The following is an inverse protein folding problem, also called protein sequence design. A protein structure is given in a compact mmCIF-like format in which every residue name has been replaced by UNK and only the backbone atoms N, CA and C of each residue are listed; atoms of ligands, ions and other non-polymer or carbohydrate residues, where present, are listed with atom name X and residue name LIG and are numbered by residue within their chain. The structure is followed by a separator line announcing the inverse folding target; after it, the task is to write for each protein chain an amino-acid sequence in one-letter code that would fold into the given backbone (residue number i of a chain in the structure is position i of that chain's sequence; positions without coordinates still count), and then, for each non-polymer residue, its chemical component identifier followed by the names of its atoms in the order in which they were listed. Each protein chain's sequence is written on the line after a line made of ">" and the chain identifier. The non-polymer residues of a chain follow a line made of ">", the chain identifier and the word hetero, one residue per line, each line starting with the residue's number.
data_IF_893626066821
#
_entry.id   IF_893626066821
#
_cell.length_a   1.000
_cell.length_b   1.000
_cell.length_c   1.000
_cell.angle_alpha   90.00
_cell.angle_beta   90.00
_cell.angle_gamma   90.00
#
_symmetry.space_group_name_H-M   'P 1'
#
loop_
_entity.id
_entity.type
_entity.pdbx_description
1 polymer ?
#
# COMPACT_ATOMS: atom_id res chain seq x y z
N UNK A 1 3.41 10.11 2.98
CA UNK A 1 4.37 9.60 3.80
C UNK A 1 4.66 8.67 3.01
N UNK A 2 6.17 8.07 3.42
CA UNK A 2 7.17 6.82 2.63
C UNK A 2 7.67 6.42 3.77
N UNK A 3 7.37 4.70 3.69
CA UNK A 3 8.45 4.26 4.83
C UNK A 3 8.93 2.88 4.49
N UNK A 4 10.21 3.10 4.68
CA UNK A 4 11.40 1.71 3.97
C UNK A 4 11.35 0.72 5.18
N UNK A 5 11.07 -0.47 4.97
CA UNK A 5 11.20 -2.09 5.89
C UNK A 5 12.62 -2.56 5.78
N UNK A 6 12.76 -3.16 6.79
CA UNK A 6 14.31 -4.24 6.74
C UNK A 6 14.46 -5.53 5.56
N UNK A 7 13.04 -5.76 5.60
CA UNK A 7 12.87 -6.68 4.13
C UNK A 7 13.14 -6.38 2.84
N UNK A 8 13.72 -4.76 2.42
CA UNK A 8 13.41 -4.24 1.09
C UNK A 8 12.06 -3.87 0.59
N UNK A 9 10.80 -4.34 1.63
CA UNK A 9 9.76 -2.96 1.36
C UNK A 9 10.23 -2.09 1.90
N UNK A 10 9.13 -1.19 0.25
CA UNK A 10 8.71 0.25 0.94
C UNK A 10 7.87 0.19 0.22
N UNK A 11 6.93 1.56 0.99
CA UNK A 11 5.67 1.97 0.93
C UNK A 11 5.89 3.56 0.89
N UNK A 12 5.13 4.01 -0.29
CA UNK A 12 5.47 5.65 -0.36
C UNK A 12 3.63 5.58 -0.57
N UNK A 13 2.93 6.58 0.37
CA UNK A 13 1.44 6.90 -0.14
C UNK A 13 1.12 8.57 0.46
N UNK A 14 1.21 9.18 -1.02
CA UNK A 14 0.69 10.73 -1.13
C UNK A 14 -0.62 11.23 -1.83
N UNK A 15 -1.34 10.15 -1.73
CA UNK A 15 -2.52 10.04 -3.09
C UNK A 15 -2.94 9.01 -3.20
N UNK A 16 -1.38 8.78 -3.71
CA UNK A 16 -1.45 7.07 -4.83
C UNK A 16 -0.88 6.32 -3.89
N UNK A 17 -0.49 5.35 -3.92
CA UNK A 17 -0.26 4.44 -3.21
C UNK A 17 0.81 2.96 -3.98
N UNK A 18 2.20 3.73 -3.71
CA UNK A 18 3.29 3.00 -4.65
C UNK A 18 3.91 2.20 -3.56
N UNK A 19 4.35 1.07 -3.95
CA UNK A 19 4.63 -0.17 -3.43
C UNK A 19 5.48 -0.64 -3.90
N UNK A 20 7.44 -1.19 -3.43
CA UNK A 20 8.23 -1.53 -4.11
C UNK A 20 8.88 -2.65 -3.49
N UNK A 21 9.17 -3.54 -3.44
CA UNK A 21 10.26 -4.34 -3.16
C UNK A 21 11.21 -5.17 -4.18
N UNK A 22 12.28 -5.14 -3.79
CA UNK A 22 13.54 -5.48 -4.37
C UNK A 22 13.55 -5.06 -5.88
N UNK A 23 13.86 -5.68 -6.95
CA UNK A 23 14.29 -5.28 -8.17
C UNK A 23 13.42 -5.91 -9.14
N UNK A 24 11.91 -7.00 -8.63
CA UNK A 24 10.96 -7.38 -9.40
C UNK A 24 9.68 -7.03 -8.93
N UNK A 25 9.00 -6.26 -8.06
CA UNK A 25 8.06 -5.54 -7.66
C UNK A 25 7.52 -4.53 -7.44
N UNK A 26 7.41 -3.61 -8.50
CA UNK A 26 6.75 -2.01 -8.39
C UNK A 26 5.74 -2.02 -8.96
N UNK A 27 4.74 -1.20 -7.68
CA UNK A 27 3.05 -1.31 -8.12
C UNK A 27 3.00 -0.04 -7.53
N UNK A 28 1.93 0.98 -8.54
CA UNK A 28 1.20 2.00 -8.43
C UNK A 28 -0.07 1.86 -8.32
N UNK A 29 -0.58 2.26 -6.96
CA UNK A 29 -2.41 2.41 -7.43
C UNK A 29 -2.92 3.43 -6.91
N UNK A 30 -3.23 4.40 -7.78
CA UNK A 30 -4.09 5.43 -7.62
C UNK A 30 -5.30 5.87 -6.64
N UNK A 31 -5.26 6.78 -5.47
CA UNK A 31 -6.20 6.56 -5.10
C UNK A 31 -7.62 6.71 -5.16
N UNK A 32 -8.11 6.56 -6.15
CA UNK A 32 -9.12 6.93 -6.99
C UNK A 32 -9.51 4.83 -7.11
N UNK A 33 -8.49 3.94 -7.52
CA UNK A 33 -8.85 2.82 -7.45
C UNK A 33 -8.54 1.84 -6.27
N UNK A 34 -8.29 2.36 -5.36
CA UNK A 34 -8.07 1.76 -3.89
C UNK A 34 -9.60 2.10 -3.17
N UNK A 35 -10.01 0.52 -2.54
CA UNK A 35 -11.48 0.41 -1.79
C UNK A 35 -11.45 1.73 -0.65
N UNK A 36 -12.26 2.36 -0.48
CA UNK A 36 -12.63 3.13 0.62
C UNK A 36 -11.90 2.98 2.03
N UNK A 37 -12.19 1.50 1.85
CA UNK A 37 -11.82 0.35 3.34
C UNK A 37 -10.31 0.67 3.55
N UNK A 38 -8.88 0.93 2.48
CA UNK A 38 -8.19 0.43 2.45
C UNK A 38 -7.27 2.27 2.05
N UNK A 39 -7.99 2.75 1.91
CA UNK A 39 -7.89 4.51 1.63
C UNK A 39 -7.63 5.13 3.04
N UNK A 40 -9.30 4.55 3.45
CA UNK A 40 -9.19 5.15 4.55
C UNK A 40 -8.10 4.38 6.04
N UNK A 41 -7.85 3.25 6.19
CA UNK A 41 -6.63 2.91 6.84
C UNK A 41 -5.36 3.56 6.36
N UNK A 42 -5.04 3.79 4.71
CA UNK A 42 -3.47 4.42 4.50
C UNK A 42 -3.76 5.72 5.58
N UNK A 43 -4.73 7.01 5.08
CA UNK A 43 -4.82 7.88 5.73
C UNK A 43 -4.85 8.14 6.58
N UNK A 44 -5.60 6.88 7.90
CA UNK A 44 -5.54 6.75 9.08
C UNK A 44 -4.06 6.60 9.36
N UNK A 45 -3.11 5.89 8.86
CA UNK A 45 -1.61 5.10 9.02
C UNK A 45 -0.75 7.10 8.78
N UNK A 46 -0.60 7.53 7.92
CA UNK A 46 -0.30 8.62 7.72
C UNK A 46 -0.60 9.61 8.75
N UNK A 47 -1.50 10.30 9.19
CA UNK A 47 -2.18 10.84 10.10
C UNK A 47 -1.22 10.43 11.62
N UNK A 48 -1.28 9.26 11.87
CA UNK A 48 -0.56 8.88 13.05
C UNK A 48 0.65 8.64 12.91
N UNK A 49 1.20 9.19 11.66
CA UNK A 49 2.93 8.82 11.10
C UNK A 49 3.35 7.40 11.58
N UNK A 50 2.44 6.24 11.33
CA UNK A 50 2.87 4.75 11.75
C UNK A 50 3.26 4.46 10.59
N UNK A 51 4.64 4.07 10.44
CA UNK A 51 4.87 2.95 9.21
C UNK A 51 4.29 1.56 9.76
N UNK A 52 3.95 1.26 10.85
CA UNK A 52 3.90 -0.50 11.33
C UNK A 52 1.89 -0.41 10.07
N UNK A 53 1.43 0.38 10.92
CA UNK A 53 0.19 0.71 10.36
C UNK A 53 0.07 0.65 8.82
N UNK A 54 0.85 1.65 8.23
CA UNK A 54 1.18 1.52 6.57
C UNK A 54 1.51 0.69 6.16
N UNK A 55 2.22 -0.23 6.40
CA UNK A 55 2.49 -1.66 5.72
C UNK A 55 1.26 -2.54 5.77
N UNK A 56 0.58 -2.54 7.45
CA UNK A 56 -0.25 -3.43 7.39
C UNK A 56 -1.55 -3.03 6.30
N UNK A 57 -1.55 -1.35 6.06
CA UNK A 57 -3.04 -1.23 4.96
C UNK A 57 -2.12 -1.43 3.25
N UNK A 58 -0.99 -1.20 3.39
CA UNK A 58 -0.70 -1.41 1.99
C UNK A 58 -0.46 -3.33 1.38
N UNK A 59 -0.69 -3.69 2.29
CA UNK A 59 -0.38 -5.30 2.31
C UNK A 59 -1.74 -5.89 1.97
N UNK A 60 -2.98 -4.85 2.66
CA UNK A 60 -3.97 -5.24 2.50
C UNK A 60 -4.65 -5.16 0.71
N UNK A 61 -4.31 -3.25 0.17
CA UNK A 61 -4.73 -3.13 -0.63
C UNK A 61 -3.35 -4.64 -1.74
N UNK A 62 -2.45 -4.77 -1.58
CA UNK A 62 -2.31 -5.71 -2.28
C UNK A 62 -2.84 -6.77 -2.49
N UNK A 63 -3.54 -7.32 -1.56
CA UNK A 63 -4.07 -8.80 -1.59
C UNK A 63 -5.67 -8.73 -2.13
N UNK A 64 -5.99 -7.46 -2.11
CA UNK A 64 -6.92 -6.99 -2.43
C UNK A 64 -6.90 -7.27 -4.42
N UNK A 65 -5.86 -6.82 -4.94
CA UNK A 65 -5.73 -6.03 -6.14
C UNK A 65 -5.26 -7.96 -6.61
N UNK A 66 -4.58 -9.13 -6.00
CA UNK A 66 -4.03 -9.88 -5.94
C UNK A 66 -5.27 -10.64 -6.42
N UNK A 67 -6.15 -11.06 -5.22
CA UNK A 67 -8.09 -11.86 -5.67
C UNK A 67 -8.94 -11.03 -6.79
N UNK A 68 -8.43 -9.73 -7.42
CA UNK A 68 -9.06 -8.98 -8.20
C UNK A 68 -8.71 -9.86 -9.42
N UNK A 69 -7.03 -10.37 -9.28
CA UNK A 69 -6.25 -10.85 -10.77
C UNK A 69 -6.59 -12.35 -10.71
N UNK A 70 -7.06 -13.01 -9.57
CA UNK A 70 -7.30 -14.33 -9.46
C UNK A 70 -8.39 -15.41 -9.69
N UNK A 71 -9.17 -14.11 -9.94
CA UNK A 71 -11.29 -14.32 -10.85
C UNK A 71 -10.97 -14.89 -12.11
N UNK A 72 -10.09 -15.13 -12.54
CA UNK A 72 -10.42 -15.47 -13.86
C UNK A 72 -10.30 -17.02 -14.10
#
# INVERSE_FOLDING_TARGET
>A
MRCEYKDGFKVDYSGSLHISKGSGVDLVVEGSQLSANVKSCLDSAVNRNSCHELRAASKAATKSIQEAFEVE
#
